data_IF_880934846979
#
_entry.id   IF_880934846979
#
_cell.length_a   1.000
_cell.length_b   1.000
_cell.length_c   1.000
_cell.angle_alpha   90.00
_cell.angle_beta   90.00
_cell.angle_gamma   90.00
#
_symmetry.space_group_name_H-M   'P 1'
#
loop_
_entity.id
_entity.type
_entity.pdbx_description
1 polymer ?
#
# COMPACT_ATOMS: atom_id res chain seq x y z
N UNK A 1 -9.51 19.73 6.28
CA UNK A 1 -8.74 20.48 5.07
C UNK A 1 -7.20 20.63 5.00
N UNK A 2 -6.35 20.29 6.09
CA UNK A 2 -5.39 20.13 5.85
C UNK A 2 -4.96 18.72 5.85
N UNK A 3 -5.32 17.75 6.35
CA UNK A 3 -5.44 16.21 6.60
C UNK A 3 -5.42 15.85 4.94
N UNK A 4 -6.82 16.47 4.20
CA UNK A 4 -6.83 16.14 2.69
C UNK A 4 -5.98 16.21 1.92
N UNK A 5 -5.23 17.41 1.84
CA UNK A 5 -3.89 17.67 0.70
C UNK A 5 -2.76 17.07 1.27
N UNK A 6 -2.47 16.20 2.38
CA UNK A 6 -1.57 15.46 2.49
C UNK A 6 -1.33 14.36 2.34
N UNK A 7 -2.43 13.59 2.38
CA UNK A 7 -2.88 12.80 1.96
C UNK A 7 -3.05 12.62 0.37
N UNK A 8 -3.56 13.48 -0.18
CA UNK A 8 -3.81 13.78 -1.89
C UNK A 8 -1.84 13.07 -2.35
N UNK A 9 -1.25 14.28 -1.30
CA UNK A 9 -0.07 14.16 -2.05
C UNK A 9 0.80 12.91 -1.63
N UNK A 10 0.32 12.12 -0.79
CA UNK A 10 1.11 10.88 -0.45
C UNK A 10 0.54 9.46 -1.73
N UNK A 11 -0.39 9.36 -2.27
CA UNK A 11 -0.83 9.23 -3.55
C UNK A 11 -0.12 9.10 -4.84
N UNK A 12 0.31 9.93 -4.75
CA UNK A 12 1.30 10.18 -6.02
C UNK A 12 2.51 9.67 -5.57
N UNK A 13 3.11 9.50 -4.24
CA UNK A 13 4.17 8.66 -3.62
C UNK A 13 4.13 6.96 -3.67
N UNK A 14 2.84 6.98 -3.15
CA UNK A 14 2.35 5.66 -3.41
C UNK A 14 2.03 4.87 -4.94
N UNK A 15 1.56 5.35 -5.95
CA UNK A 15 1.70 5.20 -7.26
C UNK A 15 2.95 4.92 -8.00
N UNK A 16 4.15 5.87 -7.46
CA UNK A 16 5.23 5.38 -7.94
C UNK A 16 6.04 4.36 -7.18
N UNK A 17 5.79 4.10 -5.79
CA UNK A 17 6.39 3.22 -5.16
C UNK A 17 5.92 1.65 -5.94
N UNK A 18 4.19 1.36 -5.72
CA UNK A 18 3.73 0.19 -6.04
C UNK A 18 3.93 0.27 -7.66
N UNK A 19 4.43 1.17 -8.55
CA UNK A 19 4.85 0.51 -9.70
C UNK A 19 6.62 -0.23 -9.92
N UNK A 20 7.28 0.25 -9.27
CA UNK A 20 8.84 -0.39 -8.73
C UNK A 20 8.49 -1.33 -7.66
N UNK A 21 7.68 -1.64 -7.14
CA UNK A 21 7.64 -2.82 -6.13
C UNK A 21 7.54 -4.50 -6.87
N UNK A 22 8.90 -5.18 -6.32
CA UNK A 22 8.44 -6.41 -6.49
C UNK A 22 8.59 -6.74 -7.91
N UNK A 23 8.32 -6.42 -9.38
CA UNK A 23 8.20 -6.45 -10.54
C UNK A 23 9.01 -7.92 -11.22
N UNK A 24 9.72 -8.33 -10.50
CA UNK A 24 10.19 -9.64 -11.05
C UNK A 24 9.52 -11.17 -10.41
N UNK A 25 8.29 -10.86 -9.60
CA UNK A 25 7.25 -11.66 -9.35
C UNK A 25 6.20 -11.70 -10.06
N UNK A 26 5.90 -12.54 -10.57
CA UNK A 26 4.85 -12.88 -11.91
C UNK A 26 3.07 -12.58 -11.14
N UNK A 27 3.22 -12.69 -9.83
CA UNK A 27 1.58 -12.03 -9.00
C UNK A 27 1.78 -10.29 -9.73
N UNK A 28 2.71 -9.71 -9.97
CA UNK A 28 2.80 -8.25 -10.35
C UNK A 28 2.48 -7.92 -11.98
N UNK A 29 2.79 -8.74 -12.55
CA UNK A 29 2.32 -8.85 -13.75
C UNK A 29 0.68 -8.45 -14.59
N UNK A 30 -0.31 -9.34 -13.21
CA UNK A 30 -1.31 -8.22 -13.39
C UNK A 30 -2.23 -7.27 -12.84
N UNK A 31 -2.22 -6.43 -13.12
CA UNK A 31 -2.54 -4.92 -12.85
C UNK A 31 -3.55 -4.75 -11.73
N UNK A 32 -4.51 -6.24 -11.75
CA UNK A 32 -5.12 -6.44 -10.35
C UNK A 32 -4.43 -6.07 -8.81
N UNK A 33 -3.22 -7.34 -9.05
CA UNK A 33 -2.90 -7.40 -8.06
C UNK A 33 -1.71 -5.85 -7.75
N UNK A 34 -1.40 -4.97 -8.62
CA UNK A 34 -0.77 -3.72 -8.51
C UNK A 34 -1.61 -3.26 -7.78
N UNK A 35 -3.21 -2.95 -7.86
CA UNK A 35 -4.64 -2.10 -7.49
C UNK A 35 -4.39 -2.69 -6.16
N UNK A 36 -4.51 -3.71 -5.67
CA UNK A 36 -4.52 -3.99 -4.08
C UNK A 36 -3.49 -3.72 -3.49
N UNK A 37 -2.34 -3.48 -3.88
CA UNK A 37 -1.39 -2.19 -3.05
C UNK A 37 -1.51 -1.40 -3.34
N UNK A 38 -1.78 -0.63 -4.12
CA UNK A 38 -2.19 0.98 -4.22
C UNK A 38 -3.62 1.10 -3.17
N UNK A 39 -4.67 0.23 -2.92
CA UNK A 39 -5.52 0.80 -2.55
C UNK A 39 -5.29 0.24 -0.92
N UNK A 40 -4.77 -1.25 -0.49
CA UNK A 40 -4.38 -1.50 0.83
C UNK A 40 -3.34 0.24 1.76
N UNK A 41 -2.39 0.87 0.75
CA UNK A 41 -1.40 1.66 1.32
C UNK A 41 -2.54 2.94 1.44
N UNK A 42 -2.95 3.15 0.33
CA UNK A 42 -3.66 4.41 0.08
C UNK A 42 -4.49 4.45 1.75
N UNK A 43 -5.85 3.36 1.83
CA UNK A 43 -6.30 3.65 3.04
C UNK A 43 -5.81 3.44 4.17
N UNK A 44 -4.31 3.03 4.62
CA UNK A 44 -3.54 2.98 5.51
C UNK A 44 -3.11 4.56 5.78
N UNK A 45 -2.93 5.06 4.81
CA UNK A 45 -2.18 6.42 4.62
C UNK A 45 -3.31 7.10 5.04
N UNK A 46 -4.97 7.01 4.46
CA UNK A 46 -5.84 8.15 5.25
C UNK A 46 -6.15 7.64 6.57
N UNK A 47 -5.79 6.81 7.44
CA UNK A 47 -5.83 6.34 8.36
C UNK A 47 -5.17 6.05 9.91
N UNK A 48 -3.56 6.66 9.26
CA UNK A 48 -2.95 6.46 10.38
C UNK A 48 -2.48 7.65 9.60
N UNK A 49 -2.94 8.93 9.75
CA UNK A 49 -2.12 10.15 9.04
C UNK A 49 -0.89 11.11 9.67
N UNK A 50 -0.91 10.34 10.88
CA UNK A 50 0.60 10.75 11.51
C UNK A 50 1.68 9.91 10.93
N UNK A 51 1.65 9.01 10.87
CA UNK A 51 2.68 7.90 9.82
C UNK A 51 2.39 8.53 8.74
N UNK A 52 0.80 8.22 8.11
CA UNK A 52 0.64 8.33 6.55
C UNK A 52 1.44 7.56 5.96
N UNK A 53 2.36 7.37 5.11
CA UNK A 53 3.07 6.73 3.74
C UNK A 53 4.11 6.97 4.04
N UNK A 54 5.03 6.41 3.93
CA UNK A 54 6.83 6.23 3.82
C UNK A 54 7.38 5.17 2.72
N UNK A 55 8.07 5.95 2.38
CA UNK A 55 9.14 5.15 0.90
C UNK A 55 9.60 3.74 1.27
N UNK A 56 9.10 2.55 1.44
CA UNK A 56 9.54 1.34 1.52
C UNK A 56 8.37 0.64 1.87
N UNK A 57 7.62 1.52 2.82
CA UNK A 57 5.94 0.14 3.06
C UNK A 57 5.25 -0.16 1.82
N UNK A 58 5.51 -0.12 0.61
CA UNK A 58 5.06 -1.06 -0.46
C UNK A 58 5.78 -2.07 -0.22
N UNK A 59 7.23 -2.19 -0.17
CA UNK A 59 7.90 -3.46 0.13
C UNK A 59 7.59 -4.01 1.08
N UNK A 60 7.18 -3.70 2.25
CA UNK A 60 6.37 -4.20 3.35
C UNK A 60 4.98 -4.76 3.35
N UNK A 61 4.19 -4.61 2.29
CA UNK A 61 2.94 -4.59 1.98
C UNK A 61 3.13 -5.85 1.44
N UNK A 62 3.63 -5.83 0.01
CA UNK A 62 3.60 -6.55 -0.82
C UNK A 62 4.06 -7.92 -0.39
N UNK A 63 4.21 -8.50 0.24
CA UNK A 63 4.17 -10.32 1.30
C UNK A 63 2.82 -10.62 1.84
N UNK A 64 2.08 -9.55 2.11
CA UNK A 64 0.78 -9.98 2.67
C UNK A 64 -0.16 -9.92 1.73
N UNK A 65 -0.27 -9.01 0.67
CA UNK A 65 -1.24 -9.54 -0.45
C UNK A 65 -0.38 -10.80 -1.40
N UNK A 66 0.93 -10.84 -1.16
CA UNK A 66 1.18 -12.31 -2.43
C UNK A 66 0.88 -13.19 -1.55
N UNK A 67 0.62 -13.06 0.08
CA UNK A 67 0.56 -14.69 1.10
C UNK A 67 -1.18 -14.69 1.27
N UNK A 68 -2.02 -13.87 0.99
CA UNK A 68 -3.19 -13.98 1.90
C UNK A 68 -4.04 -13.70 0.29
N UNK A 69 -5.25 -14.48 0.27
CA UNK A 69 -6.25 -13.73 -0.99
C UNK A 69 -7.18 -12.60 -0.72
N UNK A 70 -7.55 -12.54 0.51
CA UNK A 70 -8.24 -11.34 0.70
C UNK A 70 -8.00 -10.31 1.09
N UNK A 71 -8.27 -8.95 0.18
CA UNK A 71 -7.08 -7.69 0.57
C UNK A 71 -7.91 -6.96 1.87
N UNK A 72 -8.57 -7.40 2.22
CA UNK A 72 -9.25 -7.06 3.33
C UNK A 72 -8.03 -7.59 4.89
N UNK A 73 -8.03 -8.71 4.86
CA UNK A 73 -6.97 -9.64 5.65
C UNK A 73 -5.58 -8.80 5.62
N UNK A 74 -4.95 -8.61 4.11
CA UNK A 74 -3.84 -8.14 3.86
C UNK A 74 -3.86 -6.74 4.54
N UNK A 75 -5.12 -6.02 4.20
CA UNK A 75 -4.77 -4.96 5.37
C UNK A 75 -4.73 -4.49 6.53
N UNK A 76 -5.96 -5.77 7.13
CA UNK A 76 -5.36 -5.80 8.89
C UNK A 76 -4.13 -5.94 9.25
N UNK A 77 -3.34 -7.62 8.08
CA UNK A 77 -2.08 -7.98 8.70
C UNK A 77 -1.14 -6.68 8.76
N UNK A 78 -1.06 -5.76 7.19
CA UNK A 78 0.30 -4.43 7.08
C UNK A 78 -0.51 -3.41 8.29
N UNK A 79 -1.64 -3.52 8.74
CA UNK A 79 -2.26 -1.96 9.40
C UNK A 79 -1.62 -2.81 10.87
N UNK A 80 -1.40 -3.42 11.31
CA UNK A 80 -1.33 -3.98 12.59
C UNK A 80 0.29 -4.62 12.89
N UNK A 81 1.54 -4.51 11.60
CA UNK A 81 2.80 -4.74 11.10
C UNK A 81 3.70 -2.97 11.55
N UNK A 82 2.31 -1.97 11.04
CA UNK A 82 2.91 -0.79 11.47
C UNK A 82 2.74 -0.38 12.34
N UNK A 83 2.07 -0.89 13.59
CA UNK A 83 1.75 -0.53 14.61
C UNK A 83 2.44 -0.87 16.15
#
# INVERSE_FOLDING_TARGET
>A
MVSENKWLLSLHQIGLDVNRTDRSLEFYEKNENLSKLWDILSVYAWIDQDVGYCQGMSDLCSPMIVLLEEEADSFFCFERLMR
#
